data_IF_152970193449
#
_entry.id   IF_152970193449
#
_cell.length_a   1.000
_cell.length_b   1.000
_cell.length_c   1.000
_cell.angle_alpha   90.00
_cell.angle_beta   90.00
_cell.angle_gamma   90.00
#
_symmetry.space_group_name_H-M   'P 1'
#
loop_
_entity.id
_entity.type
_entity.pdbx_description
1 polymer ?
#
# COMPACT_ATOMS: atom_id res chain seq x y z
N UNK A 1 -17.94 -11.79 -23.38
CA UNK A 1 -17.82 -11.08 -24.86
C UNK A 1 -16.22 -10.85 -24.14
N UNK A 2 -15.38 -9.62 -24.68
CA UNK A 2 -13.94 -9.45 -24.89
C UNK A 2 -13.47 -7.55 -24.28
N UNK A 3 -13.18 -7.44 -23.39
CA UNK A 3 -13.15 -6.34 -22.73
C UNK A 3 -11.40 -6.07 -23.06
N UNK A 4 -11.16 -5.17 -23.27
CA UNK A 4 -9.75 -4.31 -22.68
C UNK A 4 -9.21 -3.48 -21.84
N UNK A 5 -8.12 -3.52 -20.86
CA UNK A 5 -7.99 -2.52 -20.56
C UNK A 5 -5.88 -2.02 -20.80
N UNK A 6 -5.92 -1.06 -21.61
CA UNK A 6 -4.85 0.03 -21.48
C UNK A 6 -4.40 0.77 -20.32
N UNK A 7 -3.08 0.83 -20.32
CA UNK A 7 -2.64 1.92 -19.05
C UNK A 7 -1.34 2.50 -19.81
N UNK A 8 -1.44 4.45 -19.64
CA UNK A 8 -0.08 4.56 -19.86
C UNK A 8 0.48 5.77 -19.06
N UNK A 9 1.51 6.03 -18.53
CA UNK A 9 2.39 6.34 -17.67
C UNK A 9 2.50 7.85 -18.73
N UNK A 10 2.89 8.95 -17.75
CA UNK A 10 3.64 10.05 -18.42
C UNK A 10 4.66 10.57 -19.03
N UNK A 11 5.32 8.67 -18.78
CA UNK A 11 6.83 8.72 -19.10
C UNK A 11 7.03 8.08 -20.09
N UNK A 12 5.66 7.28 -20.44
CA UNK A 12 6.06 6.20 -21.51
C UNK A 12 5.49 6.76 -23.01
N UNK A 13 4.62 7.89 -22.78
CA UNK A 13 4.68 8.29 -24.21
C UNK A 13 3.70 7.90 -25.26
N UNK A 14 2.77 8.77 -26.15
CA UNK A 14 1.89 8.14 -26.21
C UNK A 14 2.33 6.78 -27.26
N UNK A 15 3.44 6.61 -27.96
CA UNK A 15 3.61 5.63 -28.82
C UNK A 15 3.41 4.36 -28.14
N UNK A 16 3.27 4.12 -26.94
CA UNK A 16 3.57 2.95 -26.19
C UNK A 16 1.82 2.64 -26.45
N UNK A 17 0.85 4.15 -25.86
CA UNK A 17 -0.83 3.74 -26.03
C UNK A 17 -0.90 2.94 -27.78
N UNK A 18 -0.31 3.57 -28.05
CA UNK A 18 -1.13 3.32 -29.87
C UNK A 18 -0.74 1.70 -30.05
N UNK A 19 0.46 1.20 -29.61
CA UNK A 19 0.75 -0.13 -29.34
C UNK A 19 -0.20 -1.29 -28.77
N UNK A 20 -0.53 -0.49 -27.52
CA UNK A 20 -1.28 -1.14 -26.97
C UNK A 20 -2.74 -1.57 -27.25
N UNK A 21 -2.75 -0.25 -28.11
CA UNK A 21 -4.46 -0.12 -28.47
C UNK A 21 -4.86 -0.80 -29.89
N UNK A 22 -3.97 -1.06 -30.80
CA UNK A 22 -3.72 -2.58 -31.95
C UNK A 22 -3.36 -3.55 -31.77
N UNK A 23 -2.83 -3.78 -30.56
CA UNK A 23 -2.39 -5.13 -29.60
C UNK A 23 -3.72 -5.80 -29.45
N UNK A 24 -4.82 -4.95 -28.56
CA UNK A 24 -6.06 -4.83 -28.26
C UNK A 24 -7.40 -5.38 -29.42
N UNK A 25 -6.87 -4.86 -30.39
CA UNK A 25 -8.15 -4.50 -31.84
C UNK A 25 -7.54 -5.70 -32.51
N UNK A 26 -6.23 -6.17 -32.85
CA UNK A 26 -5.68 -7.01 -33.08
C UNK A 26 -6.37 -8.76 -32.41
N UNK A 27 -6.42 -8.28 -30.97
CA UNK A 27 -7.05 -9.46 -30.10
C UNK A 27 -8.59 -9.40 -30.32
N UNK A 28 -9.16 -8.90 -30.96
CA UNK A 28 -10.67 -8.61 -31.54
C UNK A 28 -11.30 -8.18 -29.97
N UNK A 29 -10.80 -7.23 -29.54
CA UNK A 29 -11.14 -6.24 -28.32
C UNK A 29 -12.12 -5.33 -29.62
N UNK A 30 -13.34 -4.91 -29.47
CA UNK A 30 -14.04 -3.65 -29.50
C UNK A 30 -13.96 -2.51 -29.21
N UNK A 31 -13.53 -1.30 -29.92
CA UNK A 31 -13.72 -0.09 -29.42
C UNK A 31 -14.30 0.16 -28.30
N UNK A 32 -15.72 0.43 -28.37
CA UNK A 32 -16.49 0.57 -27.07
C UNK A 32 -16.97 -0.34 -26.02
N UNK A 33 -15.82 -1.38 -25.58
CA UNK A 33 -15.49 -2.27 -24.73
C UNK A 33 -13.53 -2.10 -24.68
N UNK A 34 -13.20 -1.04 -24.81
CA UNK A 34 -11.90 -0.66 -24.17
C UNK A 34 -11.78 0.34 -23.14
N UNK A 35 -11.12 0.10 -22.25
CA UNK A 35 -10.76 0.44 -21.26
C UNK A 35 -9.48 1.22 -20.93
N UNK A 36 -9.56 2.59 -20.51
CA UNK A 36 -8.15 3.11 -20.22
C UNK A 36 -7.28 4.05 -18.95
N UNK A 37 -6.38 4.19 -18.64
CA UNK A 37 -6.03 5.10 -17.72
C UNK A 37 -4.72 6.11 -17.72
N UNK A 38 -4.92 7.09 -17.65
CA UNK A 38 -3.89 7.65 -17.38
C UNK A 38 -3.06 7.66 -16.22
N UNK A 39 -1.59 7.37 -16.01
CA UNK A 39 -1.24 7.38 -14.82
C UNK A 39 -0.08 9.02 -14.59
N UNK A 40 -0.98 9.81 -13.54
CA UNK A 40 -0.24 10.62 -13.18
C UNK A 40 0.16 10.84 -12.03
N UNK A 41 1.53 10.52 -11.85
CA UNK A 41 2.47 10.43 -10.48
C UNK A 41 1.89 10.71 -9.31
N UNK A 42 0.65 11.35 -8.52
CA UNK A 42 1.03 11.14 -7.13
C UNK A 42 -0.63 11.11 -7.29
N UNK A 43 -1.77 10.73 -8.39
CA UNK A 43 -2.86 9.89 -7.69
C UNK A 43 -3.16 8.73 -8.21
N UNK A 44 -3.51 7.90 -7.45
CA UNK A 44 -3.46 6.43 -7.59
C UNK A 44 -4.54 5.54 -7.88
N UNK A 45 -5.31 6.88 -8.73
CA UNK A 45 -6.90 6.20 -9.29
C UNK A 45 -6.77 5.52 -10.18
N UNK A 46 -7.32 4.26 -10.72
CA UNK A 46 -7.69 3.97 -11.96
C UNK A 46 -8.76 3.56 -12.11
N UNK A 47 -10.03 4.54 -12.38
CA UNK A 47 -11.34 4.75 -12.65
C UNK A 47 -11.61 3.97 -13.83
N UNK A 48 -10.75 3.73 -15.19
CA UNK A 48 -10.80 3.15 -16.08
C UNK A 48 -11.09 1.56 -16.07
N UNK A 49 -9.72 0.84 -15.12
CA UNK A 49 -10.08 -0.15 -14.49
C UNK A 49 -10.77 -0.76 -13.18
N UNK A 50 -11.20 0.28 -12.81
CA UNK A 50 -12.47 -0.06 -11.99
C UNK A 50 -13.99 -0.40 -12.28
N UNK A 51 -14.42 0.42 -13.55
CA UNK A 51 -15.21 0.91 -14.98
C UNK A 51 -14.97 -0.76 -15.08
N UNK A 52 -13.94 -1.03 -16.34
CA UNK A 52 -13.56 -2.33 -16.76
C UNK A 52 -14.21 -3.39 -15.95
N UNK A 53 -13.77 -3.65 -14.85
CA UNK A 53 -14.10 -4.95 -13.49
C UNK A 53 -15.54 -5.15 -13.39
N UNK A 54 -16.38 -3.60 -13.09
CA UNK A 54 -17.63 -3.55 -13.10
C UNK A 54 -18.47 -4.58 -14.55
N UNK A 55 -18.36 -4.05 -15.34
CA UNK A 55 -18.64 -4.10 -17.09
C UNK A 55 -18.68 -5.84 -17.03
N UNK A 56 -17.20 -6.54 -16.28
CA UNK A 56 -17.18 -7.66 -16.83
C UNK A 56 -18.11 -8.73 -15.86
N UNK A 57 -18.91 -9.18 -16.91
CA UNK A 57 -19.50 -10.60 -16.21
C UNK A 57 -18.93 -11.93 -16.49
N UNK A 58 -19.46 -13.14 -16.07
CA UNK A 58 -19.39 -14.21 -16.17
C UNK A 58 -19.03 -14.68 -17.59
N UNK A 59 -18.26 -15.58 -18.11
CA UNK A 59 -17.72 -15.74 -19.16
C UNK A 59 -17.07 -14.67 -20.33
N UNK A 60 -16.74 -13.60 -19.55
CA UNK A 60 -15.82 -12.76 -20.32
C UNK A 60 -14.72 -13.03 -20.18
N UNK A 61 -14.09 -12.01 -20.90
CA UNK A 61 -11.99 -12.33 -20.89
C UNK A 61 -12.15 -11.16 -21.12
N UNK A 62 -11.07 -10.81 -19.71
CA UNK A 62 -9.97 -9.44 -19.80
C UNK A 62 -8.93 -9.44 -20.78
N UNK A 63 -8.91 -8.43 -21.60
CA UNK A 63 -7.39 -8.60 -22.46
C UNK A 63 -6.61 -7.48 -22.13
N UNK A 64 -5.40 -7.53 -21.60
CA UNK A 64 -4.72 -6.58 -21.37
C UNK A 64 -2.89 -6.97 -22.02
N UNK A 65 -2.18 -5.58 -22.52
CA UNK A 65 -0.85 -5.86 -23.36
C UNK A 65 -0.01 -6.58 -22.67
N UNK A 66 -0.07 -6.20 -21.33
CA UNK A 66 1.26 -6.63 -20.47
C UNK A 66 0.89 -6.80 -18.94
N UNK A 67 1.28 -8.09 -18.14
CA UNK A 67 0.86 -8.09 -16.31
C UNK A 67 1.00 -6.37 -15.76
N UNK A 68 2.02 -6.07 -15.84
CA UNK A 68 2.50 -4.89 -15.36
C UNK A 68 1.27 -3.52 -15.19
N UNK A 69 0.53 -3.38 -16.87
CA UNK A 69 -0.43 -2.80 -16.61
C UNK A 69 -2.05 -3.32 -15.50
N UNK A 70 -1.92 -4.48 -15.64
CA UNK A 70 -2.70 -4.35 -14.26
C UNK A 70 -2.55 -4.39 -13.15
N UNK A 71 -1.49 -4.92 -12.89
CA UNK A 71 -0.97 -4.86 -11.48
C UNK A 71 -0.21 -4.03 -11.05
N UNK A 72 -0.18 -3.52 -10.07
CA UNK A 72 0.76 -2.56 -9.14
C UNK A 72 1.76 -3.25 -8.66
N UNK A 73 1.65 -4.18 -8.01
CA UNK A 73 2.69 -5.35 -7.54
C UNK A 73 2.40 -6.85 -7.42
N UNK A 74 2.83 -7.27 -7.38
CA UNK A 74 2.59 -8.99 -8.01
C UNK A 74 1.54 -9.37 -6.79
N UNK A 75 1.10 -8.65 -5.52
CA UNK A 75 0.34 -9.62 -4.89
C UNK A 75 -0.98 -9.04 -5.19
N UNK A 76 -1.24 -7.58 -5.44
CA UNK A 76 -1.94 -6.63 -6.38
C UNK A 76 -2.61 -7.44 -7.58
N UNK A 77 -1.97 -8.08 -8.70
CA UNK A 77 -2.12 -8.76 -9.91
C UNK A 77 -2.38 -10.05 -8.85
N UNK A 78 -2.13 -10.64 -8.45
CA UNK A 78 -2.98 -12.03 -8.12
C UNK A 78 -4.08 -11.92 -7.33
N UNK A 79 -4.52 -11.18 -6.60
CA UNK A 79 -5.84 -10.86 -5.82
C UNK A 79 -6.55 -10.45 -7.00
N UNK A 80 -6.52 -9.77 -8.04
CA UNK A 80 -6.83 -8.97 -9.05
C UNK A 80 -7.19 -10.68 -10.02
N UNK A 81 -6.39 -11.32 -10.28
CA UNK A 81 -6.86 -12.62 -11.28
C UNK A 81 -7.55 -13.17 -10.65
N UNK A 82 -7.27 -13.51 -8.93
CA UNK A 82 -8.47 -14.66 -8.78
C UNK A 82 -9.47 -13.95 -8.41
N UNK A 83 -9.95 -12.71 -8.19
CA UNK A 83 -11.31 -12.17 -8.07
C UNK A 83 -12.12 -12.14 -9.20
N UNK A 84 -10.82 -11.94 -10.35
CA UNK A 84 -11.80 -12.42 -11.66
C UNK A 84 -12.02 -13.82 -11.98
N UNK A 85 -11.45 -14.97 -11.70
CA UNK A 85 -11.93 -16.36 -12.02
C UNK A 85 -12.70 -16.24 -10.89
N UNK A 86 -12.55 -16.02 -9.60
CA UNK A 86 -14.06 -16.43 -8.52
C UNK A 86 -15.52 -16.23 -9.46
N UNK A 87 -15.71 -15.13 -10.07
CA UNK A 87 -16.35 -14.89 -11.17
C UNK A 87 -16.72 -14.97 -12.24
N UNK A 88 -16.07 -16.54 -12.47
CA UNK A 88 -16.16 -16.61 -14.11
C UNK A 88 -15.48 -15.97 -15.30
N UNK A 89 -14.73 -15.07 -14.69
CA UNK A 89 -13.97 -14.14 -15.79
C UNK A 89 -12.62 -14.32 -15.87
N UNK A 90 -12.15 -14.76 -17.67
CA UNK A 90 -10.63 -15.23 -18.28
C UNK A 90 -9.85 -13.82 -18.10
N UNK A 91 -8.47 -13.87 -18.51
CA UNK A 91 -7.71 -13.26 -18.45
C UNK A 91 -6.55 -13.64 -19.75
N UNK A 92 -6.63 -12.98 -20.18
CA UNK A 92 -5.64 -12.80 -21.78
C UNK A 92 -4.67 -12.27 -21.65
N UNK A 93 -3.23 -12.11 -21.23
CA UNK A 93 -2.14 -11.24 -21.76
C UNK A 93 -1.33 -11.56 -22.70
N UNK A 94 -1.16 -10.34 -23.76
CA UNK A 94 -0.70 -10.13 -25.25
C UNK A 94 0.37 -10.55 -25.68
N UNK A 95 1.20 -9.88 -24.65
CA UNK A 95 2.99 -9.47 -25.11
C UNK A 95 3.68 -9.88 -23.51
N UNK A 96 5.06 -9.31 -23.60
CA UNK A 96 5.94 -9.57 -22.40
C UNK A 96 5.85 -10.93 -21.66
N UNK A 97 6.60 -10.50 -20.25
CA UNK A 97 6.43 -11.78 -19.64
C UNK A 97 4.87 -11.60 -19.13
N UNK A 98 4.83 -13.30 -19.38
CA UNK A 98 3.11 -13.98 -19.06
C UNK A 98 2.59 -13.66 -20.67
N UNK A 99 3.49 -13.50 -21.79
CA UNK A 99 2.49 -13.45 -22.81
C UNK A 99 1.98 -14.90 -23.11
N UNK A 100 1.56 -15.32 -23.32
CA UNK A 100 0.61 -16.45 -23.60
C UNK A 100 -0.73 -16.71 -22.18
N UNK A 101 -0.29 -16.15 -20.93
CA UNK A 101 -1.45 -16.46 -20.02
C UNK A 101 -2.66 -16.22 -20.20
N UNK A 102 -3.37 -17.36 -20.76
CA UNK A 102 -5.09 -17.29 -20.76
C UNK A 102 -5.19 -18.30 -20.01
N UNK A 103 -5.90 -17.52 -18.80
CA UNK A 103 -6.79 -18.28 -17.63
C UNK A 103 -7.95 -19.10 -17.71
N UNK A 104 -8.47 -18.45 -19.12
CA UNK A 104 -9.63 -19.63 -19.84
C UNK A 104 -9.20 -21.36 -20.13
N UNK A 105 -7.48 -21.25 -20.20
CA UNK A 105 -6.80 -22.35 -20.60
C UNK A 105 -6.21 -23.48 -19.28
N UNK A 106 -6.59 -24.63 -19.21
CA UNK A 106 -5.65 -25.06 -17.93
C UNK A 106 -4.60 -25.14 -18.03
N UNK A 107 -3.51 -24.97 -18.96
CA UNK A 107 -2.02 -24.52 -18.95
C UNK A 107 -2.30 -23.27 -18.26
N UNK A 108 -2.53 -22.03 -18.76
CA UNK A 108 -2.98 -20.59 -18.09
C UNK A 108 -2.83 -20.40 -16.68
N UNK A 109 -4.03 -21.31 -16.27
CA UNK A 109 -4.49 -21.56 -14.94
C UNK A 109 -3.49 -21.95 -14.14
N UNK A 110 -2.51 -23.40 -14.50
CA UNK A 110 -1.68 -23.40 -14.32
C UNK A 110 -0.63 -22.60 -13.90
N UNK A 111 0.24 -21.34 -15.12
CA UNK A 111 1.05 -21.08 -14.82
C UNK A 111 0.66 -19.73 -13.94
N UNK A 112 -0.48 -19.32 -14.08
CA UNK A 112 -1.12 -18.14 -13.20
C UNK A 112 -1.14 -18.20 -12.06
N UNK A 113 -1.24 -20.47 -11.33
CA UNK A 113 -0.78 -20.81 -9.90
C UNK A 113 0.34 -20.67 -9.36
N UNK A 114 1.16 -21.07 -10.64
CA UNK A 114 2.89 -20.56 -10.00
C UNK A 114 3.45 -19.55 -10.00
N UNK A 115 2.55 -18.39 -10.39
CA UNK A 115 2.71 -16.73 -10.43
C UNK A 115 2.38 -16.29 -9.23
N UNK A 116 1.18 -16.91 -8.75
CA UNK A 116 0.28 -16.64 -7.49
C UNK A 116 1.11 -17.06 -5.95
N UNK A 117 1.41 -18.46 -6.56
CA UNK A 117 2.34 -19.06 -5.11
C UNK A 117 3.94 -18.36 -5.09
N UNK A 118 4.69 -18.34 -5.73
CA UNK A 118 5.67 -17.29 -5.34
C UNK A 118 5.60 -15.96 -4.96
N UNK A 119 4.08 -15.11 -5.50
CA UNK A 119 3.96 -13.74 -4.61
C UNK A 119 3.71 -13.87 -3.28
N UNK A 120 3.02 -15.48 -3.27
CA UNK A 120 2.45 -15.46 -1.73
C UNK A 120 4.39 -16.12 -0.89
N UNK A 121 4.94 -16.33 -1.40
CA UNK A 121 6.27 -16.78 -1.18
C UNK A 121 7.12 -15.99 -0.83
N UNK A 122 7.40 -14.96 -1.89
CA UNK A 122 8.67 -13.93 -1.36
C UNK A 122 7.52 -12.53 -0.18
N UNK A 123 6.32 -12.84 -0.48
CA UNK A 123 5.64 -11.84 0.69
C UNK A 123 5.74 -12.40 1.96
N UNK A 124 5.98 -13.76 2.50
CA UNK A 124 6.65 -14.44 3.64
C UNK A 124 7.95 -14.40 3.58
N UNK A 125 8.90 -14.77 3.05
CA UNK A 125 10.24 -14.26 2.99
C UNK A 125 10.57 -12.67 3.34
N UNK A 126 9.74 -11.62 2.92
CA UNK A 126 9.72 -10.38 3.30
C UNK A 126 9.53 -10.13 5.04
N UNK A 127 8.01 -10.81 5.41
CA UNK A 127 7.51 -10.94 6.58
C UNK A 127 8.91 -11.90 7.46
N UNK A 128 9.25 -12.28 6.98
CA UNK A 128 9.82 -13.17 7.94
C UNK A 128 11.46 -12.66 8.08
N UNK A 129 12.35 -12.03 7.59
CA UNK A 129 13.31 -11.23 7.70
C UNK A 129 12.71 -9.82 8.32
N UNK A 130 11.97 -9.23 8.36
CA UNK A 130 11.39 -8.11 8.92
C UNK A 130 11.05 -8.14 10.34
N UNK A 131 10.83 -9.55 10.58
CA UNK A 131 10.64 -9.84 12.34
C UNK A 131 11.42 -10.06 12.87
N UNK A 132 12.73 -10.64 12.08
CA UNK A 132 13.73 -11.41 12.61
C UNK A 132 14.58 -9.92 12.90
N UNK A 133 14.53 -9.10 11.88
CA UNK A 133 15.49 -7.63 12.23
C UNK A 133 14.57 -6.71 12.95
N UNK A 134 13.06 -6.73 13.75
CA UNK A 134 12.68 -6.31 14.42
C UNK A 134 13.47 -6.77 15.99
N UNK A 135 12.97 -8.30 16.07
CA UNK A 135 13.41 -8.91 16.92
C UNK A 135 14.84 -8.58 17.50
N UNK A 136 15.84 -8.65 16.03
CA UNK A 136 17.47 -8.15 16.77
C UNK A 136 17.46 -6.78 16.89
N UNK A 137 16.77 -5.59 16.44
CA UNK A 137 16.62 -4.35 16.89
C UNK A 137 16.21 -3.99 18.58
N UNK A 138 15.26 -5.26 18.75
CA UNK A 138 14.82 -4.76 20.18
C UNK A 138 15.64 -5.87 21.52
N UNK A 139 16.43 -6.87 20.77
CA UNK A 139 16.97 -7.54 21.82
C UNK A 139 18.37 -6.65 21.79
N UNK A 140 18.79 -5.56 21.03
CA UNK A 140 19.81 -4.56 21.33
C UNK A 140 18.84 -2.91 21.82
N UNK A 141 17.89 -3.25 22.49
CA UNK A 141 17.82 -2.23 23.20
C UNK A 141 16.90 -0.95 22.20
N UNK A 142 16.80 -0.98 20.89
CA UNK A 142 16.54 0.01 19.73
C UNK A 142 15.02 -0.84 20.00
N UNK A 143 14.04 0.13 20.16
CA UNK A 143 12.73 0.23 20.37
C UNK A 143 12.00 0.95 19.01
N UNK A 144 11.24 0.10 18.24
CA UNK A 144 10.34 0.97 17.26
C UNK A 144 9.43 2.40 17.62
N UNK A 145 8.58 3.22 17.14
CA UNK A 145 7.89 3.77 17.63
C UNK A 145 8.39 5.62 17.52
N UNK A 146 7.18 6.51 17.64
CA UNK A 146 7.31 7.86 18.00
C UNK A 146 8.42 8.26 19.13
N UNK A 147 9.54 8.59 18.69
CA UNK A 147 10.63 9.24 19.89
C UNK A 147 9.65 10.27 20.61
N UNK A 148 9.94 9.96 22.06
CA UNK A 148 9.27 10.86 23.10
C UNK A 148 9.66 12.68 23.01
N UNK A 149 8.30 13.34 22.78
CA UNK A 149 8.59 14.60 22.78
C UNK A 149 9.37 15.26 24.06
N UNK A 150 9.50 14.61 25.27
CA UNK A 150 10.07 15.16 26.43
C UNK A 150 11.24 14.12 26.97
N UNK A 151 12.40 15.20 26.98
CA UNK A 151 13.57 14.20 27.28
C UNK A 151 13.17 13.89 29.15
N UNK A 152 14.15 12.73 29.44
CA UNK A 152 13.89 12.84 31.07
C UNK A 152 13.95 13.63 31.94
N UNK A 153 14.58 14.63 32.04
CA UNK A 153 15.02 15.99 32.59
C UNK A 153 13.81 16.80 32.38
N UNK A 154 13.24 17.01 30.99
CA UNK A 154 12.25 17.81 30.87
C UNK A 154 10.98 17.13 31.52
N UNK A 155 10.78 15.62 31.56
CA UNK A 155 9.60 15.27 32.46
C UNK A 155 9.62 15.64 34.04
N UNK A 156 10.83 15.45 34.51
CA UNK A 156 11.50 15.84 35.47
C UNK A 156 11.23 17.24 36.39
N UNK A 157 11.42 18.35 34.86
CA UNK A 157 11.32 19.73 35.51
C UNK A 157 10.06 19.58 35.51
N UNK A 158 8.48 19.35 34.25
CA UNK A 158 7.89 19.29 34.07
C UNK A 158 6.83 19.21 35.14
N UNK A 159 7.07 17.66 35.67
CA UNK A 159 6.93 17.28 37.04
C UNK A 159 6.83 17.88 38.70
N UNK A 160 7.93 18.45 39.10
CA UNK A 160 8.41 19.61 39.65
C UNK A 160 7.88 21.05 39.78
N UNK A 161 7.70 21.85 38.27
CA UNK A 161 6.72 22.60 38.48
C UNK A 161 5.41 22.68 38.56
N UNK A 162 4.82 21.32 37.94
CA UNK A 162 3.31 21.10 37.89
C UNK A 162 2.83 20.91 39.73
N UNK A 163 3.72 20.53 40.06
CA UNK A 163 3.25 20.44 41.61
C UNK A 163 3.46 21.63 42.70
N UNK A 164 4.02 22.34 41.96
CA UNK A 164 3.47 24.22 42.84
C UNK A 164 2.49 24.57 42.14
N UNK A 165 1.47 25.10 42.61
CA UNK A 165 -0.21 25.81 42.55
C UNK A 165 -0.24 27.05 42.07
N UNK A 166 1.16 27.84 42.15
CA UNK A 166 1.02 29.05 41.57
C UNK A 166 1.66 29.46 40.02
N UNK A 167 1.91 28.12 39.44
CA UNK A 167 2.60 27.85 38.36
C UNK A 167 1.67 28.38 37.49
N UNK A 168 2.60 29.39 36.25
CA UNK A 168 1.98 29.58 34.87
C UNK A 168 2.26 28.73 34.03
N UNK A 169 1.34 27.69 34.06
CA UNK A 169 1.35 26.34 32.79
C UNK A 169 1.66 26.62 31.33
N UNK A 170 1.34 28.27 30.93
CA UNK A 170 1.32 28.41 29.45
C UNK A 170 3.08 28.53 29.47
N UNK A 171 3.26 29.59 30.27
CA UNK A 171 4.84 29.63 30.36
C UNK A 171 5.76 28.63 30.47
N UNK A 172 5.46 27.34 30.93
CA UNK A 172 5.77 26.30 31.11
C UNK A 172 6.17 25.73 29.84
N UNK A 173 4.59 25.55 29.15
CA UNK A 173 4.68 25.14 28.11
C UNK A 173 5.79 25.93 26.75
N UNK A 174 5.73 26.94 27.09
CA UNK A 174 6.94 27.51 25.94
C UNK A 174 8.27 27.53 26.36
N UNK A 175 8.56 27.18 27.53
CA UNK A 175 9.87 26.97 28.26
C UNK A 175 10.37 25.71 27.63
N UNK A 176 9.42 24.54 27.67
CA UNK A 176 9.43 23.52 27.21
C UNK A 176 9.32 22.84 25.84
N UNK A 177 8.86 23.83 24.78
CA UNK A 177 8.86 24.10 23.61
C UNK A 177 7.76 22.72 23.12
N UNK A 178 6.15 23.03 23.71
CA UNK A 178 5.41 22.04 23.72
C UNK A 178 4.11 22.46 23.49
N UNK A 179 2.99 21.98 23.32
CA UNK A 179 1.45 22.20 23.48
C UNK A 179 0.87 21.78 24.82
N UNK A 180 0.32 22.49 25.50
CA UNK A 180 -0.68 22.33 26.73
C UNK A 180 -1.22 20.49 27.01
N UNK A 181 -1.52 20.03 25.93
CA UNK A 181 -2.17 19.14 25.50
C UNK A 181 -1.05 17.98 25.21
N UNK A 182 0.46 18.27 24.92
CA UNK A 182 1.12 17.28 25.54
C UNK A 182 2.24 16.95 26.89
N UNK A 183 1.94 18.41 27.23
CA UNK A 183 2.40 18.41 28.36
C UNK A 183 1.43 17.49 29.69
N UNK A 184 0.10 17.52 29.37
CA UNK A 184 -0.97 16.82 30.37
C UNK A 184 -1.25 15.69 29.91
N UNK A 185 0.00 15.18 28.39
CA UNK A 185 0.14 13.64 28.90
C UNK A 185 1.20 13.30 29.18
N UNK A 186 2.29 14.04 29.63
CA UNK A 186 3.01 13.18 30.57
C UNK A 186 2.94 13.66 32.15
N UNK A 187 2.17 14.88 32.55
CA UNK A 187 2.18 15.05 33.92
C UNK A 187 0.64 15.48 34.14
N UNK A 188 0.03 15.35 34.94
CA UNK A 188 -1.28 16.07 35.68
C UNK A 188 -1.28 16.97 36.24
N UNK A 189 -2.00 17.66 36.21
CA UNK A 189 -2.19 19.11 37.06
C UNK A 189 -1.83 19.42 38.34
N UNK A 190 -1.74 17.98 38.98
CA UNK A 190 -1.09 18.16 40.66
C UNK A 190 0.31 17.54 40.59
N UNK A 191 0.79 17.44 39.69
CA UNK A 191 2.21 17.08 39.10
C UNK A 191 2.73 14.80 39.12
N UNK A 192 1.44 14.71 39.09
CA UNK A 192 1.67 13.00 39.34
C UNK A 192 1.83 12.64 37.83
N UNK A 193 2.92 11.60 37.94
CA UNK A 193 3.43 11.41 36.56
C UNK A 193 1.94 10.32 35.66
N UNK A 194 1.55 10.67 34.34
CA UNK A 194 1.04 9.86 33.70
C UNK A 194 1.53 8.67 33.01
N UNK A 195 1.16 7.69 32.78
CA UNK A 195 0.93 6.76 32.13
C UNK A 195 2.55 6.44 31.08
N UNK A 196 2.25 7.64 30.15
CA UNK A 196 3.22 8.44 28.98
C UNK A 196 4.77 8.70 29.57
N UNK A 197 4.48 9.82 30.54
CA UNK A 197 5.99 10.17 31.28
C UNK A 197 6.45 8.40 32.02
N UNK A 198 5.96 7.81 32.58
CA UNK A 198 6.61 6.40 32.76
C UNK A 198 7.04 5.71 31.91
N UNK A 199 6.72 5.74 30.68
CA UNK A 199 7.38 4.68 29.71
C UNK A 199 8.40 5.21 29.51
N UNK A 200 8.39 6.66 29.24
CA UNK A 200 9.64 7.72 28.77
C UNK A 200 10.59 7.58 29.72
N UNK A 201 10.61 7.38 30.93
CA UNK A 201 11.17 7.51 31.70
C UNK A 201 12.11 5.87 32.18
N UNK A 202 11.26 4.99 31.92
CA UNK A 202 12.05 3.41 31.62
C UNK A 202 12.34 3.06 29.92
N UNK A 203 12.17 4.07 29.03
CA UNK A 203 13.05 3.82 27.80
C UNK A 203 14.63 4.62 27.71
#
# INVERSE_FOLDING_TARGET
MKLGYARISKADGSQTLDLQMDALAAAGVAPEHLYQDEASGKRDGRPGLDACLKALREGDTLYIWKLDRLGRDLKHLVTTVRGLADRGVGLSVLTGQGANIDTTTSSGKLIFGIFAALAEFEGDLIRERTMAGLAAARARGRHGGRKFELTKNQIRLAQSAMANRDIHVAQLCEELDISRATLYRYVGPDGALRSHALKALEA
#
